data_IF_517496514070
#
_entry.id   IF_517496514070
#
_cell.length_a   1.000
_cell.length_b   1.000
_cell.length_c   1.000
_cell.angle_alpha   90.00
_cell.angle_beta   90.00
_cell.angle_gamma   90.00
#
_symmetry.space_group_name_H-M   'P 1'
#
loop_
_entity.id
_entity.type
_entity.pdbx_description
1 polymer ?
#
# COMPACT_ATOMS: atom_id res chain seq x y z
N UNK A 1 66.86 10.29 -15.65
CA UNK A 1 66.45 10.11 -14.77
C UNK A 1 65.26 9.77 -14.83
N UNK A 2 64.41 8.77 -15.43
CA UNK A 2 62.63 8.74 -15.85
C UNK A 2 61.78 7.56 -14.29
N UNK A 3 61.51 8.50 -13.43
CA UNK A 3 60.67 7.77 -12.63
C UNK A 3 59.30 7.23 -12.92
N UNK A 4 59.06 5.81 -12.75
CA UNK A 4 58.78 5.19 -13.63
C UNK A 4 57.16 5.26 -12.68
N UNK A 5 55.48 5.63 -13.44
CA UNK A 5 54.56 5.19 -12.84
C UNK A 5 54.36 3.94 -12.40
N UNK A 6 53.75 3.76 -10.84
CA UNK A 6 52.75 2.70 -10.47
C UNK A 6 52.63 3.14 -8.83
N UNK A 7 51.12 3.57 -8.47
CA UNK A 7 49.79 3.05 -8.93
C UNK A 7 48.76 3.87 -8.02
N UNK A 8 47.93 3.98 -9.43
CA UNK A 8 46.32 4.42 -8.73
C UNK A 8 45.76 3.11 -8.26
N UNK A 9 45.84 2.33 -7.53
CA UNK A 9 44.64 1.50 -7.05
C UNK A 9 44.26 2.02 -5.43
N UNK A 10 43.08 3.00 -5.73
CA UNK A 10 41.52 3.27 -5.02
C UNK A 10 41.29 1.41 -5.68
N UNK A 11 40.29 1.32 -4.94
CA UNK A 11 39.16 0.40 -5.41
C UNK A 11 39.66 -1.59 -4.80
N UNK A 12 39.55 -1.76 -3.79
CA UNK A 12 39.44 -3.02 -3.63
C UNK A 12 39.46 -3.49 -2.17
N UNK A 13 38.44 -3.15 -1.43
CA UNK A 13 38.22 -4.44 -0.36
C UNK A 13 36.66 -3.55 0.56
N UNK A 14 36.25 -4.32 0.56
CA UNK A 14 34.37 -4.27 0.90
C UNK A 14 33.37 -3.98 -0.12
N UNK A 15 33.35 -4.99 -1.38
CA UNK A 15 31.95 -5.30 -2.37
C UNK A 15 31.28 -6.28 -1.97
N UNK A 16 31.39 -6.81 -0.69
CA UNK A 16 30.47 -7.92 -0.38
C UNK A 16 29.77 -7.52 0.92
N UNK A 17 29.61 -6.23 1.65
CA UNK A 17 28.48 -5.70 2.32
C UNK A 17 27.14 -5.76 1.32
N UNK A 18 26.49 -6.89 1.30
CA UNK A 18 25.43 -7.73 1.60
C UNK A 18 24.72 -7.09 -0.01
N UNK A 19 24.62 -7.75 -1.22
CA UNK A 19 23.49 -7.72 -1.73
C UNK A 19 21.89 -7.69 -1.44
N UNK A 20 22.24 -8.74 0.01
CA UNK A 20 20.88 -8.71 0.82
C UNK A 20 20.44 -7.36 1.86
N UNK A 21 21.17 -6.73 2.20
CA UNK A 21 21.28 -5.67 2.81
C UNK A 21 20.59 -4.37 1.73
N UNK A 22 21.23 -3.99 0.42
CA UNK A 22 21.38 -3.30 -0.76
C UNK A 22 19.84 -3.84 -1.34
N UNK A 23 19.40 -5.33 -0.98
CA UNK A 23 17.85 -5.10 -1.70
C UNK A 23 17.27 -4.95 -0.52
N UNK A 24 17.54 -5.47 0.90
CA UNK A 24 16.16 -4.52 1.56
C UNK A 24 15.94 -3.53 2.00
N UNK A 25 17.12 -2.97 1.74
CA UNK A 25 17.23 -0.77 1.56
C UNK A 25 16.05 -0.82 0.08
N UNK A 26 15.92 -1.73 -0.95
CA UNK A 26 15.43 -0.82 -1.74
C UNK A 26 13.98 -1.35 -1.56
N UNK A 27 13.65 -2.65 -1.27
CA UNK A 27 12.56 -2.63 -0.93
C UNK A 27 11.73 -1.72 0.33
N UNK A 28 12.67 -1.88 1.09
CA UNK A 28 12.14 -0.49 2.07
C UNK A 28 11.66 1.41 1.28
N UNK A 29 12.62 1.39 0.29
CA UNK A 29 12.79 2.76 -0.50
C UNK A 29 10.99 2.56 -1.14
N UNK A 30 10.56 1.43 -1.79
CA UNK A 30 9.59 1.12 -2.48
C UNK A 30 8.54 1.15 -1.15
N UNK A 31 8.42 0.80 -0.23
CA UNK A 31 7.29 0.89 0.92
C UNK A 31 7.25 2.51 1.12
N UNK A 32 8.28 3.01 0.83
CA UNK A 32 8.30 4.40 1.52
C UNK A 32 8.03 5.21 0.64
N UNK A 33 8.16 4.77 -1.03
CA UNK A 33 7.70 5.84 -2.10
C UNK A 33 5.96 5.55 -2.27
N UNK A 34 5.53 4.01 -2.05
CA UNK A 34 4.02 3.30 -2.14
C UNK A 34 3.40 3.60 -0.77
N UNK A 35 3.73 4.49 0.15
CA UNK A 35 3.18 4.54 1.49
C UNK A 35 1.68 5.08 1.62
N UNK A 36 1.72 6.17 0.89
CA UNK A 36 0.32 6.57 0.09
C UNK A 36 -0.81 5.63 -0.61
N UNK A 37 -0.29 4.69 -1.11
CA UNK A 37 -0.73 4.08 -2.08
C UNK A 37 -1.32 2.67 -1.56
N UNK A 38 -0.73 2.55 -0.78
CA UNK A 38 -0.78 0.99 0.35
C UNK A 38 -1.99 1.85 1.35
N UNK A 39 -1.54 2.51 1.98
CA UNK A 39 -2.65 3.17 2.94
C UNK A 39 -4.47 3.33 2.12
N UNK A 40 -4.12 4.03 0.75
CA UNK A 40 -5.49 4.11 0.11
C UNK A 40 -6.34 2.99 -0.19
N UNK A 41 -5.17 1.88 -0.64
CA UNK A 41 -5.62 0.80 -1.19
C UNK A 41 -6.40 0.19 0.13
N UNK A 42 -5.49 0.22 1.59
CA UNK A 42 -6.13 -0.60 2.65
C UNK A 42 -7.32 -0.03 3.06
N UNK A 43 -7.56 1.61 2.81
CA UNK A 43 -8.59 2.46 3.45
C UNK A 43 -9.77 2.16 2.50
N UNK A 44 -9.36 1.38 1.03
CA UNK A 44 -10.56 1.71 0.66
C UNK A 44 -11.27 -0.06 0.62
N UNK A 45 -10.55 -1.65 0.99
CA UNK A 45 -10.80 -2.84 1.52
C UNK A 45 -11.48 -2.81 2.97
N UNK A 46 -10.38 -1.70 3.56
CA UNK A 46 -11.38 -1.65 4.94
C UNK A 46 -12.79 -1.13 4.93
N UNK A 47 -13.13 -0.10 4.31
CA UNK A 47 -14.30 0.83 3.73
C UNK A 47 -15.30 -0.39 2.98
N UNK A 48 -14.91 -1.48 2.21
CA UNK A 48 -15.70 -1.66 1.51
C UNK A 48 -16.03 -3.03 2.16
N UNK A 49 -15.26 -4.00 3.47
CA UNK A 49 -15.34 -4.34 4.16
C UNK A 49 -16.54 -3.91 5.40
N UNK A 50 -16.34 -3.04 5.64
CA UNK A 50 -17.20 -2.21 6.66
C UNK A 50 -18.81 -2.20 6.05
N UNK A 51 -18.86 -1.27 4.63
CA UNK A 51 -20.11 -1.17 4.16
C UNK A 51 -20.49 -2.68 3.38
N UNK A 52 -20.19 -3.83 3.54
CA UNK A 52 -20.42 -5.05 3.23
C UNK A 52 -20.86 -5.54 4.48
N UNK A 53 -20.22 -5.43 5.32
CA UNK A 53 -20.99 -5.95 6.74
C UNK A 53 -22.40 -4.95 7.15
N UNK A 54 -22.85 -3.95 6.70
CA UNK A 54 -23.63 -2.67 7.54
C UNK A 54 -24.80 -3.27 6.20
N UNK A 55 -24.19 -3.17 5.00
CA UNK A 55 -25.41 -3.46 3.89
C UNK A 55 -25.76 -5.32 3.96
N UNK A 56 -25.15 -6.15 4.57
CA UNK A 56 -25.65 -7.62 4.86
C UNK A 56 -26.85 -7.44 5.98
N UNK A 57 -26.69 -6.97 6.73
CA UNK A 57 -27.35 -6.82 8.17
C UNK A 57 -29.32 -6.37 7.81
N UNK A 58 -29.83 -6.97 7.85
CA UNK A 58 -31.18 -6.63 7.54
C UNK A 58 -31.55 -5.54 8.64
N UNK A 59 -31.47 -5.34 9.62
CA UNK A 59 -31.46 -4.17 10.62
C UNK A 59 -31.14 -3.19 9.88
N UNK A 60 -30.01 -3.02 9.38
CA UNK A 60 -29.27 -1.61 9.12
C UNK A 60 -30.00 -1.26 7.34
N UNK A 61 -30.21 -2.35 6.66
CA UNK A 61 -31.19 -2.19 5.43
C UNK A 61 -32.19 -1.26 5.19
N UNK A 62 -32.81 -0.88 6.90
CA UNK A 62 -34.00 -0.46 6.87
C UNK A 62 -33.73 1.15 7.14
N UNK A 63 -32.44 1.52 7.20
CA UNK A 63 -32.82 3.21 6.71
C UNK A 63 -32.53 3.56 5.29
N UNK A 64 -31.82 2.46 4.71
CA UNK A 64 -32.30 2.74 2.72
C UNK A 64 -33.21 2.23 2.30
N UNK A 65 -34.40 1.22 3.48
CA UNK A 65 -35.47 1.00 2.83
C UNK A 65 -36.65 0.73 3.79
N UNK A 66 -36.73 2.25 4.98
CA UNK A 66 -37.41 3.03 4.80
C UNK A 66 -38.36 3.17 4.36
N UNK A 67 -39.14 3.08 3.24
CA UNK A 67 -40.65 3.88 3.00
C UNK A 67 -40.88 4.71 3.69
N UNK A 68 -40.73 6.37 4.00
CA UNK A 68 -41.44 7.21 5.06
C UNK A 68 -42.87 6.70 4.75
N UNK A 69 -43.63 6.11 5.56
CA UNK A 69 -45.29 5.96 6.10
C UNK A 69 -45.70 5.08 5.12
N UNK A 70 -46.37 3.82 6.01
CA UNK A 70 -47.02 3.07 5.63
C UNK A 70 -47.67 3.88 4.15
N UNK A 71 -48.22 3.14 2.88
CA UNK A 71 -49.07 2.84 2.30
C UNK A 71 -48.11 2.24 0.72
N UNK A 72 -48.70 1.32 0.68
CA UNK A 72 -48.53 0.38 -0.59
C UNK A 72 -48.73 1.25 -2.32
N UNK A 73 -47.75 2.46 -2.21
CA UNK A 73 -47.86 2.49 -4.04
C UNK A 73 -45.86 3.25 -3.96
N UNK A 74 -45.77 2.28 -4.66
CA UNK A 74 -44.57 2.34 -5.60
C UNK A 74 -44.88 1.95 -6.79
N UNK A 75 -44.52 2.97 -7.89
CA UNK A 75 -44.83 3.18 -9.28
C UNK A 75 -44.01 2.79 -10.36
N UNK A 76 -43.51 1.66 -9.96
CA UNK A 76 -42.76 1.46 -11.18
C UNK A 76 -42.67 -0.73 -10.98
#
# INVERSE_FOLDING_TARGET
MIGRRAGTNRVGARRDDSLLTRFVDSVFSLFRLAEFEILFVLFFVIAYVIFKDLTARPEYNRILVEKPGGSDIWPF
#
